data_IF_872152416948
#
_entry.id   IF_872152416948
#
_cell.length_a   1.000
_cell.length_b   1.000
_cell.length_c   1.000
_cell.angle_alpha   90.00
_cell.angle_beta   90.00
_cell.angle_gamma   90.00
#
_symmetry.space_group_name_H-M   'P 1'
#
loop_
_entity.id
_entity.type
_entity.pdbx_description
1 polymer ?
#
# COMPACT_ATOMS: atom_id res chain seq x y z
N UNK A 1 -16.18 28.88 -41.10
CA UNK A 1 -15.61 30.44 -40.53
C UNK A 1 -16.41 29.48 -39.03
N UNK A 2 -15.72 29.79 -37.68
CA UNK A 2 -15.51 30.15 -36.09
C UNK A 2 -15.14 28.75 -35.55
N UNK A 3 -13.80 28.54 -35.58
CA UNK A 3 -13.24 28.43 -34.76
C UNK A 3 -13.36 29.05 -33.56
N UNK A 4 -13.34 27.87 -32.37
CA UNK A 4 -13.26 28.27 -31.19
C UNK A 4 -11.71 27.66 -30.40
N UNK A 5 -10.99 28.84 -29.77
CA UNK A 5 -9.74 28.61 -29.46
C UNK A 5 -9.60 27.74 -28.19
N UNK A 6 -8.52 27.26 -28.41
CA UNK A 6 -8.24 26.21 -27.42
C UNK A 6 -7.90 26.52 -25.77
N UNK A 7 -8.17 25.67 -25.24
CA UNK A 7 -7.41 25.92 -23.65
C UNK A 7 -6.65 24.85 -23.68
N UNK A 8 -5.77 24.91 -23.76
CA UNK A 8 -4.35 23.78 -23.64
C UNK A 8 -4.05 24.18 -22.26
N UNK A 9 -3.95 23.56 -20.83
CA UNK A 9 -3.01 24.23 -19.92
C UNK A 9 -2.10 23.38 -19.61
N UNK A 10 -0.99 23.57 -20.78
CA UNK A 10 0.20 23.35 -20.93
C UNK A 10 0.95 23.93 -19.57
N UNK A 11 1.23 22.85 -18.36
CA UNK A 11 1.51 22.89 -16.72
C UNK A 11 3.24 22.34 -17.16
N UNK A 12 3.86 23.34 -17.38
CA UNK A 12 5.04 23.34 -17.54
C UNK A 12 6.36 22.60 -16.93
N UNK A 13 5.82 22.06 -15.96
CA UNK A 13 6.73 21.39 -14.90
C UNK A 13 6.11 19.86 -14.84
N UNK A 14 5.46 19.47 -15.78
CA UNK A 14 5.63 17.96 -15.37
C UNK A 14 6.55 16.97 -15.57
N UNK A 15 7.54 17.37 -16.21
CA UNK A 15 8.91 16.97 -16.71
C UNK A 15 10.08 16.82 -16.09
N UNK A 16 10.13 16.95 -14.38
CA UNK A 16 11.02 17.37 -14.00
C UNK A 16 11.26 15.92 -12.70
N UNK A 17 10.14 15.24 -12.18
CA UNK A 17 10.20 14.00 -11.15
C UNK A 17 11.34 13.55 -11.05
N UNK A 18 12.62 13.67 -10.96
CA UNK A 18 13.60 12.91 -10.59
C UNK A 18 13.17 11.36 -9.92
N UNK A 19 13.46 10.14 -10.43
CA UNK A 19 13.44 9.03 -9.57
C UNK A 19 13.34 8.96 -8.46
N UNK A 20 12.60 9.28 -7.42
CA UNK A 20 12.70 8.96 -5.86
C UNK A 20 13.32 8.22 -5.18
N UNK A 21 13.73 7.03 -5.82
CA UNK A 21 14.74 6.13 -5.61
C UNK A 21 16.00 5.85 -5.75
N UNK A 22 16.88 7.38 -5.42
CA UNK A 22 18.26 7.82 -5.25
C UNK A 22 19.27 6.88 -4.76
N UNK A 23 20.20 6.45 -4.58
CA UNK A 23 21.19 5.85 -3.64
C UNK A 23 21.03 5.79 -1.75
N UNK A 24 20.78 7.05 -2.07
CA UNK A 24 20.55 7.57 -0.51
C UNK A 24 19.28 7.05 0.53
N UNK A 25 18.40 6.66 -0.37
CA UNK A 25 17.08 5.53 0.43
C UNK A 25 17.63 3.94 0.55
N UNK A 26 18.48 3.71 -0.36
CA UNK A 26 18.96 2.23 0.13
C UNK A 26 19.86 2.39 1.24
N UNK A 27 21.05 3.47 0.97
CA UNK A 27 21.87 3.56 2.58
C UNK A 27 21.39 3.87 3.40
N UNK A 28 20.41 4.78 4.30
CA UNK A 28 19.51 4.96 5.36
C UNK A 28 18.96 3.65 5.53
N UNK A 29 18.26 3.06 4.47
CA UNK A 29 17.20 1.93 4.88
C UNK A 29 18.31 0.50 5.43
N UNK A 30 19.28 0.38 5.21
CA UNK A 30 20.41 -0.76 5.66
C UNK A 30 21.33 0.01 7.09
N UNK A 31 20.85 1.46 7.61
CA UNK A 31 21.67 1.48 8.31
C UNK A 31 21.23 1.56 9.87
N UNK A 32 21.92 1.64 11.13
CA UNK A 32 21.46 1.15 12.48
C UNK A 32 20.06 2.04 12.91
N UNK A 33 20.02 3.22 11.60
CA UNK A 33 18.55 4.01 12.16
C UNK A 33 17.20 3.51 11.63
N UNK A 34 17.78 2.24 10.55
CA UNK A 34 16.05 2.00 10.39
C UNK A 34 16.13 0.00 10.27
N UNK A 35 16.39 0.06 12.21
CA UNK A 35 16.64 -1.82 11.81
C UNK A 35 15.61 -2.58 11.45
N UNK A 36 14.20 -1.94 10.54
CA UNK A 36 13.38 -2.69 10.06
C UNK A 36 13.79 -3.62 9.02
N UNK A 37 14.94 -3.73 8.67
CA UNK A 37 15.62 -4.29 7.37
C UNK A 37 17.05 -5.02 7.54
N UNK A 38 17.30 -4.81 8.89
CA UNK A 38 18.74 -5.23 9.00
C UNK A 38 20.09 -4.41 8.97
N UNK A 39 20.87 -4.84 8.98
CA UNK A 39 21.97 -3.89 7.99
C UNK A 39 22.20 -4.08 6.22
N UNK A 40 21.36 -5.06 5.73
CA UNK A 40 21.73 -5.06 4.50
C UNK A 40 20.02 -5.84 3.70
N UNK A 41 19.57 -5.04 2.69
CA UNK A 41 18.87 -5.01 1.76
C UNK A 41 19.28 -6.66 0.76
N UNK A 42 18.01 -7.57 0.75
CA UNK A 42 18.05 -8.81 -0.16
C UNK A 42 17.72 -8.02 -1.50
N UNK A 43 18.13 -8.63 -2.45
CA UNK A 43 17.64 -8.03 -3.79
C UNK A 43 15.77 -8.70 -3.90
N UNK A 44 15.25 -9.10 -3.46
CA UNK A 44 13.77 -9.29 -3.27
C UNK A 44 13.50 -8.23 -2.39
N UNK A 45 13.71 -8.02 -1.47
CA UNK A 45 13.39 -6.58 -0.41
C UNK A 45 13.24 -5.63 -1.60
N UNK A 46 14.60 -5.03 -2.01
CA UNK A 46 14.76 -3.79 -3.49
C UNK A 46 13.91 -3.77 -3.90
N UNK A 47 13.53 -5.07 -4.73
CA UNK A 47 12.43 -5.11 -5.88
C UNK A 47 10.84 -4.94 -5.44
N UNK A 48 10.68 -5.62 -3.99
CA UNK A 48 9.12 -5.06 -3.48
C UNK A 48 9.28 -3.79 -2.80
N UNK A 49 10.28 -2.85 -2.36
CA UNK A 49 10.36 -1.49 -2.05
C UNK A 49 10.51 -0.74 -3.51
N UNK A 50 11.06 -1.01 -4.13
CA UNK A 50 11.13 -0.48 -5.74
C UNK A 50 9.56 -0.59 -6.07
N UNK A 51 9.10 -1.55 -6.39
CA UNK A 51 7.46 -1.79 -6.85
C UNK A 51 6.84 -0.99 -6.16
N UNK A 52 6.44 -0.68 -4.87
CA UNK A 52 6.26 0.48 -3.91
C UNK A 52 6.22 1.68 -4.70
N UNK A 53 7.30 1.83 -4.90
CA UNK A 53 7.82 3.18 -4.91
C UNK A 53 7.47 3.67 -6.34
N UNK A 54 7.69 2.97 -6.97
CA UNK A 54 6.50 2.86 -8.76
C UNK A 54 5.05 3.05 -8.79
N UNK A 55 4.56 2.59 -8.04
CA UNK A 55 2.90 2.57 -7.77
C UNK A 55 3.09 3.92 -6.77
N UNK A 56 3.84 4.20 -6.10
CA UNK A 56 3.46 5.68 -5.17
C UNK A 56 3.84 7.15 -6.44
N UNK A 57 4.52 7.00 -7.59
CA UNK A 57 4.91 7.72 -8.91
C UNK A 57 3.59 7.74 -9.63
N UNK A 58 2.75 6.96 -9.43
CA UNK A 58 1.41 6.75 -10.69
C UNK A 58 0.62 7.30 -9.83
N UNK A 59 0.02 6.38 -8.54
CA UNK A 59 -1.16 6.49 -7.92
C UNK A 59 -1.01 7.30 -6.51
N UNK A 60 0.18 7.94 -6.13
CA UNK A 60 0.32 8.76 -4.99
C UNK A 60 0.23 10.06 -5.27
N UNK A 61 -0.62 11.34 -4.16
CA UNK A 61 -0.08 12.38 -3.95
C UNK A 61 0.82 13.34 -3.89
N UNK A 62 1.98 12.67 -3.67
CA UNK A 62 3.70 13.05 -3.88
C UNK A 62 4.36 13.37 -2.44
N UNK A 63 3.14 12.93 -1.62
CA UNK A 63 3.55 13.64 0.20
C UNK A 63 4.38 12.09 0.47
N UNK A 64 5.55 12.76 0.91
CA UNK A 64 6.31 11.93 1.96
C UNK A 64 5.54 11.54 2.81
N UNK A 65 4.65 12.11 3.58
CA UNK A 65 3.98 11.16 4.88
C UNK A 65 3.14 10.27 4.35
N UNK A 66 2.56 10.13 3.01
CA UNK A 66 1.41 9.53 2.40
C UNK A 66 2.86 8.60 1.78
N UNK A 67 3.61 8.79 0.86
CA UNK A 67 4.44 7.38 1.06
C UNK A 67 5.12 6.81 2.58
N UNK A 68 5.96 7.18 3.45
CA UNK A 68 6.18 6.20 4.41
C UNK A 68 5.15 6.07 4.87
N UNK A 69 3.98 6.92 4.84
CA UNK A 69 2.68 5.25 5.61
C UNK A 69 2.29 4.43 4.85
N UNK A 70 2.38 4.39 3.68
CA UNK A 70 2.37 2.96 2.90
C UNK A 70 3.68 2.37 2.73
N UNK A 71 4.50 2.44 2.72
CA UNK A 71 5.39 1.81 3.20
C UNK A 71 5.61 0.72 4.24
N UNK A 72 5.37 1.75 5.50
CA UNK A 72 5.22 1.49 6.83
C UNK A 72 3.85 0.20 7.04
N UNK A 73 2.99 0.91 6.42
CA UNK A 73 1.39 -0.61 6.39
C UNK A 73 2.14 -1.82 5.34
N UNK A 74 2.81 -1.65 4.37
CA UNK A 74 3.04 -2.70 3.56
C UNK A 74 3.88 -3.55 4.41
N UNK A 75 5.30 -2.96 4.97
CA UNK A 75 5.99 -3.60 5.94
C UNK A 75 5.23 -4.24 6.95
N UNK A 76 3.89 -4.45 7.77
CA UNK A 76 3.37 -4.46 8.83
C UNK A 76 2.65 -5.78 8.07
N UNK A 77 1.71 -5.35 7.04
CA UNK A 77 0.92 -6.54 6.39
C UNK A 77 1.46 -7.34 5.90
N UNK A 78 2.79 -7.32 5.20
CA UNK A 78 3.08 -8.54 4.23
C UNK A 78 4.95 -8.96 4.48
N UNK A 79 5.65 -7.91 5.04
CA UNK A 79 6.57 -8.59 6.33
C UNK A 79 7.76 -7.84 5.17
N UNK A 80 8.83 -7.81 5.55
CA UNK A 80 10.36 -7.67 5.09
C UNK A 80 9.99 -7.99 3.92
N UNK A 81 9.75 -8.27 3.28
CA UNK A 81 9.40 -9.00 1.64
C UNK A 81 9.25 -7.80 1.23
N UNK A 82 8.10 -7.04 1.49
CA UNK A 82 7.26 -5.97 0.99
C UNK A 82 6.36 -6.45 -0.41
N UNK A 83 6.65 -7.44 -0.39
CA UNK A 83 5.76 -8.22 -1.55
C UNK A 83 4.17 -8.31 -1.23
N UNK A 84 3.02 -8.58 -2.27
CA UNK A 84 1.71 -9.26 -1.73
C UNK A 84 1.88 -10.85 -1.59
N UNK A 85 1.14 -10.68 -0.48
CA UNK A 85 1.03 -12.49 0.19
C UNK A 85 -0.48 -12.43 -0.10
N UNK A 86 -0.96 -14.05 -0.05
CA UNK A 86 -2.10 -14.40 0.41
C UNK A 86 -2.15 -14.88 2.00
N UNK A 87 -3.43 -14.52 2.55
CA UNK A 87 -3.76 -14.66 3.58
C UNK A 87 -3.19 -15.95 4.38
N UNK A 88 -2.85 -15.76 5.37
CA UNK A 88 -1.69 -16.96 6.67
C UNK A 88 -0.35 -17.31 5.98
N UNK A 89 0.11 -15.92 4.81
CA UNK A 89 1.63 -16.52 4.34
C UNK A 89 1.47 -18.04 2.92
N UNK A 90 0.12 -18.16 2.64
CA UNK A 90 0.16 -19.25 2.06
C UNK A 90 0.97 -19.52 0.36
N UNK A 91 1.15 -20.30 -0.35
CA UNK A 91 2.51 -20.33 -1.09
C UNK A 91 1.05 -20.66 -2.26
N UNK A 92 0.33 -21.39 -2.20
CA UNK A 92 -0.59 -21.74 -3.27
C UNK A 92 -2.10 -21.37 -2.69
N UNK A 93 -3.02 -20.92 -3.86
CA UNK A 93 -5.16 -20.63 -3.60
C UNK A 93 -5.24 -22.01 -2.71
N UNK A 94 -5.30 -23.33 -2.94
CA UNK A 94 -5.89 -24.37 -2.17
C UNK A 94 -5.33 -24.52 -0.40
N UNK A 95 -4.03 -23.83 -0.29
CA UNK A 95 -3.37 -23.92 1.12
C UNK A 95 -4.21 -22.52 1.88
N UNK A 96 -4.12 -21.38 1.32
CA UNK A 96 -5.04 -20.24 1.48
C UNK A 96 -6.08 -20.08 1.62
N UNK A 97 -7.12 -21.09 1.03
CA UNK A 97 -8.41 -21.30 1.16
C UNK A 97 -8.97 -22.45 2.04
N UNK A 98 -8.01 -23.61 2.60
CA UNK A 98 -7.76 -24.22 3.70
C UNK A 98 -7.85 -23.51 4.80
N UNK A 99 -6.56 -22.79 5.14
CA UNK A 99 -6.18 -22.16 6.44
C UNK A 99 -7.31 -20.82 6.25
N UNK A 100 -8.13 -20.53 5.66
CA UNK A 100 -9.72 -19.56 6.10
C UNK A 100 -10.32 -20.45 5.93
N UNK A 101 -10.63 -21.18 5.10
CA UNK A 101 -11.82 -22.08 5.83
C UNK A 101 -12.14 -22.52 7.39
N UNK A 102 -10.65 -22.75 7.71
CA UNK A 102 -10.62 -23.33 9.31
C UNK A 102 -10.55 -22.37 9.81
N UNK A 103 -10.25 -20.90 10.35
CA UNK A 103 -10.39 -20.11 11.11
C UNK A 103 -11.45 -18.90 10.78
N UNK A 104 -12.08 -19.16 9.68
CA UNK A 104 -13.10 -17.95 9.07
C UNK A 104 -14.58 -18.95 8.44
N UNK A 105 -14.99 -19.90 9.14
CA UNK A 105 -16.12 -20.83 8.25
C UNK A 105 -16.95 -19.99 7.97
N UNK A 106 -17.60 -19.12 8.54
CA UNK A 106 -18.67 -18.01 8.26
C UNK A 106 -18.34 -16.90 7.59
N UNK A 107 -17.42 -16.40 7.46
CA UNK A 107 -17.10 -14.96 6.60
C UNK A 107 -16.92 -15.30 5.29
N UNK A 108 -15.74 -15.08 4.69
CA UNK A 108 -15.23 -14.93 3.39
C UNK A 108 -14.62 -16.16 2.73
N UNK A 109 -14.45 -17.02 4.07
CA UNK A 109 -14.29 -18.41 3.69
C UNK A 109 -15.05 -19.60 2.75
N UNK A 110 -16.03 -19.17 2.19
CA UNK A 110 -16.70 -20.22 1.43
C UNK A 110 -16.80 -19.31 -0.18
N UNK A 111 -16.96 -19.88 -0.94
CA UNK A 111 -17.24 -19.73 -2.31
C UNK A 111 -18.29 -18.55 -2.92
N UNK A 112 -17.97 -17.77 -3.12
CA UNK A 112 -19.47 -16.71 -3.50
C UNK A 112 -19.65 -16.03 -4.95
N UNK A 113 -20.31 -15.18 -5.34
CA UNK A 113 -21.01 -14.30 -5.93
C UNK A 113 -21.11 -15.46 -7.36
N UNK A 114 -21.02 -14.93 -8.40
CA UNK A 114 -20.99 -15.77 -9.77
C UNK A 114 -19.89 -16.42 -10.37
N UNK A 115 -18.91 -16.10 -9.48
CA UNK A 115 -17.19 -16.44 -10.65
C UNK A 115 -17.08 -17.79 -9.20
N UNK A 116 -17.56 -18.21 -7.85
CA UNK A 116 -17.68 -19.27 -7.47
C UNK A 116 -16.16 -19.40 -6.35
N UNK A 117 -15.09 -18.03 -6.38
CA UNK A 117 -14.39 -17.85 -5.59
C UNK A 117 -14.35 -17.66 -4.39
N UNK A 118 -13.31 -18.29 -3.44
CA UNK A 118 -12.96 -17.66 -2.14
C UNK A 118 -12.33 -16.31 -2.01
N UNK A 119 -13.02 -15.29 -1.53
CA UNK A 119 -12.46 -13.86 -1.37
C UNK A 119 -11.79 -13.41 -0.02
N UNK A 120 -11.09 -14.30 -0.01
CA UNK A 120 -9.87 -14.05 1.11
C UNK A 120 -8.66 -13.28 1.06
N UNK A 121 -8.55 -12.99 2.34
CA UNK A 121 -7.26 -11.70 2.11
C UNK A 121 -6.05 -12.07 1.07
N UNK A 122 -6.06 -11.11 0.16
CA UNK A 122 -4.89 -11.17 -0.92
C UNK A 122 -4.01 -9.72 -1.04
N UNK A 123 -2.96 -9.43 -1.62
CA UNK A 123 -2.25 -8.16 -1.55
C UNK A 123 -1.67 -7.69 -0.16
N UNK A 124 -1.32 -6.50 -0.95
CA UNK A 124 -0.65 -5.78 0.64
C UNK A 124 -1.45 -5.55 1.46
N UNK A 125 -2.55 -5.20 1.15
CA UNK A 125 -3.84 -4.70 2.17
C UNK A 125 -4.59 -5.89 3.00
N UNK A 126 -4.53 -7.01 2.54
CA UNK A 126 -5.49 -8.21 2.40
C UNK A 126 -6.61 -7.92 1.87
N UNK A 127 -6.82 -7.40 1.11
CA UNK A 127 -8.40 -6.96 0.10
C UNK A 127 -9.23 -8.68 0.32
N UNK A 128 -10.45 -8.41 1.16
CA UNK A 128 -11.15 -9.61 1.55
C UNK A 128 -12.65 -9.23 0.77
N UNK A 129 -13.87 -10.56 0.97
CA UNK A 129 -15.19 -10.18 0.71
C UNK A 129 -15.30 -9.75 -0.74
N UNK A 130 -16.38 -10.44 -1.31
CA UNK A 130 -16.70 -10.48 -3.00
C UNK A 130 -16.57 -9.21 -3.30
N UNK A 131 -17.58 -8.42 -2.74
CA UNK A 131 -18.33 -6.81 -2.86
C UNK A 131 -17.10 -5.65 -2.87
N UNK A 132 -15.81 -5.72 -2.28
CA UNK A 132 -14.48 -5.34 -2.49
C UNK A 132 -13.91 -5.85 -3.87
N UNK A 133 -13.86 -6.97 -3.98
CA UNK A 133 -13.14 -7.55 -4.96
C UNK A 133 -13.75 -6.73 -6.87
N UNK A 134 -15.18 -7.03 -6.71
CA UNK A 134 -16.20 -6.19 -7.30
C UNK A 134 -15.82 -5.12 -7.72
N UNK A 135 -15.62 -4.21 -6.33
CA UNK A 135 -15.17 -2.61 -6.64
C UNK A 135 -14.18 -2.53 -7.14
N UNK A 136 -13.11 -3.16 -6.99
CA UNK A 136 -11.70 -3.04 -7.85
C UNK A 136 -11.95 -3.67 -9.32
N UNK A 137 -12.89 -4.16 -9.44
CA UNK A 137 -13.11 -4.80 -11.29
C UNK A 137 -12.43 -6.18 -11.07
N UNK A 138 -12.16 -6.97 -10.33
CA UNK A 138 -10.84 -7.99 -10.15
C UNK A 138 -11.83 -9.52 -9.55
N UNK A 139 -13.49 -9.61 -9.61
CA UNK A 139 -13.99 -10.37 -8.53
C UNK A 139 -13.62 -11.66 -9.98
N UNK A 140 -13.77 -11.47 -11.03
CA UNK A 140 -13.52 -13.02 -11.93
C UNK A 140 -12.17 -13.36 -12.13
N UNK A 141 -11.20 -12.40 -10.88
CA UNK A 141 -9.84 -13.16 -11.35
C UNK A 141 -8.97 -12.42 -9.84
N UNK A 142 -9.51 -13.05 -8.75
CA UNK A 142 -9.08 -12.58 -7.11
C UNK A 142 -7.28 -12.76 -7.19
N UNK A 143 -6.61 -13.28 -7.59
CA UNK A 143 -5.48 -13.23 -8.01
C UNK A 143 -4.32 -12.05 -8.63
N UNK A 144 -5.38 -11.44 -9.04
CA UNK A 144 -5.02 -9.84 -9.70
C UNK A 144 -4.34 -9.14 -8.27
N UNK A 145 -5.07 -9.50 -7.39
CA UNK A 145 -4.82 -8.73 -5.97
C UNK A 145 -3.13 -9.12 -5.55
N UNK A 146 -2.27 -10.45 -6.30
CA UNK A 146 -1.28 -10.71 -5.74
C UNK A 146 -0.40 -10.01 -6.62
N UNK A 147 -0.82 -9.34 -7.52
CA UNK A 147 0.20 -8.77 -8.50
C UNK A 147 0.84 -7.26 -8.22
N UNK A 148 2.16 -7.44 -7.89
CA UNK A 148 2.73 -5.98 -7.35
C UNK A 148 2.15 -5.04 -7.44
N UNK A 149 2.51 -4.46 -8.79
CA UNK A 149 1.92 -3.24 -9.20
C UNK A 149 0.56 -2.95 -8.92
N UNK A 150 -0.68 -4.27 -8.96
CA UNK A 150 -1.93 -3.50 -9.08
C UNK A 150 -2.22 -3.22 -7.27
N UNK A 151 -1.89 -4.33 -6.33
CA UNK A 151 -1.61 -4.18 -5.01
C UNK A 151 -1.11 -2.92 -4.37
N UNK A 152 0.31 -2.35 -4.83
CA UNK A 152 0.63 -1.19 -4.31
C UNK A 152 -0.08 -0.27 -4.48
N UNK A 153 -0.94 -0.47 -6.01
CA UNK A 153 -1.64 1.07 -6.32
C UNK A 153 -2.87 1.03 -5.72
N UNK A 154 -3.56 0.02 -5.36
CA UNK A 154 -4.89 -0.22 -4.65
C UNK A 154 -4.52 0.24 -2.84
N UNK A 155 -3.35 -0.05 -2.64
CA UNK A 155 -3.09 0.38 -1.35
C UNK A 155 -3.07 1.34 -0.72
N UNK A 156 -2.58 2.30 -2.21
CA UNK A 156 -2.34 3.96 -2.22
C UNK A 156 -3.39 4.78 -2.64
N UNK A 157 -4.27 3.98 -3.49
CA UNK A 157 -5.64 4.48 -3.31
C UNK A 157 -6.66 4.56 -2.38
N UNK A 158 -6.60 3.29 -1.26
CA UNK A 158 -7.52 3.68 -0.64
C UNK A 158 -7.13 3.91 0.92
N UNK A 159 -5.53 4.33 0.73
CA UNK A 159 -5.16 5.12 2.06
C UNK A 159 -5.68 6.64 1.84
N UNK A 160 -5.89 6.93 0.20
CA UNK A 160 -5.55 7.91 -0.08
C UNK A 160 -7.13 9.06 -0.02
N UNK A 161 -8.32 8.23 -0.49
CA UNK A 161 -9.90 7.81 -0.75
C UNK A 161 -10.52 7.73 0.43
N UNK A 162 -9.68 6.51 1.58
CA UNK A 162 -10.20 5.84 2.65
C UNK A 162 -11.64 5.60 2.15
N UNK A 163 -11.50 4.54 1.57
CA UNK A 163 -13.21 3.62 0.95
C UNK A 163 -12.83 1.96 1.76
N UNK A 164 -11.93 2.02 2.90
CA UNK A 164 -11.83 1.04 3.53
C UNK A 164 -12.17 1.63 5.18
N UNK A 165 -12.10 2.95 4.95
CA UNK A 165 -12.51 3.30 6.72
C UNK A 165 -13.90 3.50 6.65
N UNK A 166 -14.60 3.67 7.95
CA UNK A 166 -15.60 3.91 8.24
C UNK A 166 -15.96 4.89 8.16
N UNK A 167 -15.52 6.02 8.38
CA UNK A 167 -15.68 7.61 8.47
C UNK A 167 -15.11 8.17 6.64
N UNK A 168 -14.84 7.51 6.12
CA UNK A 168 -14.46 7.83 4.22
C UNK A 168 -13.09 8.59 4.23
N UNK A 169 -12.29 9.02 5.43
CA UNK A 169 -11.27 9.58 5.52
C UNK A 169 -9.98 9.31 5.40
N UNK A 170 -9.60 9.65 4.26
CA UNK A 170 -8.30 9.22 3.51
C UNK A 170 -7.15 9.87 4.30
N UNK A 171 -5.57 9.77 3.92
CA UNK A 171 -4.48 9.65 4.90
C UNK A 171 -4.50 11.62 5.02
N UNK A 172 -5.06 12.15 4.43
CA UNK A 172 -4.95 13.68 4.15
C UNK A 172 -5.31 14.40 5.62
N UNK A 173 -6.73 13.86 5.77
CA UNK A 173 -7.21 13.74 7.16
C UNK A 173 -6.10 14.02 8.38
N UNK A 174 -5.79 12.76 8.53
CA UNK A 174 -4.56 12.56 9.97
C UNK A 174 -3.40 12.87 10.05
N UNK A 175 -3.21 12.82 8.47
CA UNK A 175 -1.15 13.32 8.50
C UNK A 175 -1.58 14.76 7.51
N UNK A 176 -1.93 15.60 7.72
CA UNK A 176 -2.38 17.15 7.31
C UNK A 176 -0.35 17.37 6.61
N UNK A 177 -0.47 18.23 5.78
CA UNK A 177 0.68 18.72 5.34
C UNK A 177 0.47 19.85 6.91
N UNK A 178 0.23 20.60 6.89
CA UNK A 178 0.35 22.01 7.72
C UNK A 178 -0.18 20.70 9.56
N UNK A 179 0.47 21.13 10.36
CA UNK A 179 0.08 20.30 11.72
C UNK A 179 0.29 18.96 12.32
N UNK A 180 -0.27 18.24 13.23
CA UNK A 180 -0.09 17.40 13.80
C UNK A 180 -0.07 16.29 13.16
N UNK A 181 0.58 14.93 13.36
CA UNK A 181 0.26 13.60 12.86
C UNK A 181 -0.34 13.13 13.92
N UNK A 182 -1.31 12.47 13.29
CA UNK A 182 -2.08 11.63 14.14
C UNK A 182 -2.21 10.01 13.73
N UNK A 183 -1.30 9.01 13.59
CA UNK A 183 -0.97 7.93 13.47
C UNK A 183 -1.50 7.17 13.70
N UNK A 184 -2.09 7.19 14.80
CA UNK A 184 -3.05 6.42 15.43
C UNK A 184 -4.39 6.45 14.84
N UNK A 185 -5.28 7.23 14.36
CA UNK A 185 -5.91 7.29 13.80
C UNK A 185 -6.08 7.31 12.80
N UNK A 186 -4.63 7.58 12.02
CA UNK A 186 -4.02 7.49 10.26
C UNK A 186 -4.78 5.75 10.25
N UNK A 187 -4.49 4.95 11.03
CA UNK A 187 -4.53 3.59 10.76
C UNK A 187 -6.06 2.91 10.24
N UNK A 188 -6.61 4.07 10.28
CA UNK A 188 -8.71 3.95 10.08
C UNK A 188 -8.78 3.51 8.65
N UNK A 189 -7.44 3.51 7.71
CA UNK A 189 -7.79 4.28 6.49
C UNK A 189 -7.39 2.74 5.42
N UNK A 190 -7.13 1.76 7.06
CA UNK A 190 -6.39 0.15 6.68
C UNK A 190 -7.43 -0.76 7.51
N UNK A 191 -7.35 -0.37 8.48
CA UNK A 191 -7.98 -1.34 9.67
C UNK A 191 -8.29 -0.55 10.95
N UNK A 192 -8.84 -1.19 11.93
CA UNK A 192 -9.59 0.16 13.08
C UNK A 192 -8.35 0.77 13.64
N UNK A 193 -7.76 0.56 14.97
CA UNK A 193 -6.42 1.05 15.37
C UNK A 193 -5.38 -0.07 15.76
N UNK A 194 -5.82 -1.24 15.05
CA UNK A 194 -5.01 -2.30 16.25
C UNK A 194 -3.73 -2.06 15.59
N UNK A 195 -2.19 -2.38 15.92
CA UNK A 195 -0.92 -2.14 15.88
C UNK A 195 -0.75 -1.17 15.08
N UNK A 196 -1.00 0.09 15.66
CA UNK A 196 -1.12 1.14 14.86
C UNK A 196 0.87 2.07 15.72
N UNK A 197 0.99 1.42 16.76
CA UNK A 197 2.46 1.94 17.82
C UNK A 197 3.35 1.60 16.46
N UNK A 198 3.38 -0.15 16.04
CA UNK A 198 4.42 -1.05 15.11
C UNK A 198 4.51 0.39 13.75
N UNK A 199 3.13 0.89 13.37
CA UNK A 199 3.33 1.23 11.86
C UNK A 199 3.60 2.67 11.89
N UNK A 200 3.15 3.54 13.47
CA UNK A 200 3.98 4.40 13.54
C UNK A 200 5.86 4.33 13.84
N UNK A 201 5.96 3.29 14.38
CA UNK A 201 7.49 2.93 14.24
C UNK A 201 8.17 2.82 13.06
N UNK A 202 7.28 2.18 11.90
CA UNK A 202 7.76 2.34 10.53
C UNK A 202 7.90 3.62 9.79
N UNK A 203 7.00 4.02 10.18
CA UNK A 203 6.40 5.14 9.56
C UNK A 203 7.60 6.22 9.90
N UNK A 204 8.17 6.58 11.09
CA UNK A 204 9.27 7.36 11.65
C UNK A 204 10.61 6.91 10.56
N UNK A 205 11.02 5.52 10.71
CA UNK A 205 12.12 5.31 9.89
C UNK A 205 11.72 5.40 8.41
N UNK A 206 10.41 5.29 7.61
CA UNK A 206 10.75 5.29 6.16
C UNK A 206 10.76 7.03 6.21
N UNK A 207 10.42 7.62 7.12
CA UNK A 207 10.26 9.41 6.77
C UNK A 207 11.94 10.01 6.63
N UNK A 208 12.64 9.34 7.83
CA UNK A 208 13.93 9.58 7.87
C UNK A 208 14.62 9.17 6.64
N UNK A 209 13.99 7.96 6.68
CA UNK A 209 15.11 7.49 4.78
C UNK A 209 14.62 8.54 3.86
N UNK A 210 13.19 8.76 3.98
CA UNK A 210 13.23 9.89 2.84
C UNK A 210 13.79 11.24 2.57
N UNK A 211 13.63 11.52 3.91
CA UNK A 211 14.35 12.95 4.28
C UNK A 211 15.88 12.76 3.60
N UNK A 212 16.74 11.88 4.46
CA UNK A 212 18.07 11.26 4.15
C UNK A 212 18.33 11.56 2.32
N UNK A 213 17.35 10.76 2.08
CA UNK A 213 17.70 10.38 0.41
C UNK A 213 17.66 11.95 -0.63
N UNK A 214 16.93 13.47 0.22
CA UNK A 214 16.56 14.51 -0.54
C UNK A 214 17.75 15.43 -0.12
N UNK A 215 18.41 15.14 0.78
CA UNK A 215 20.02 15.70 1.13
C UNK A 215 21.23 15.33 0.67
#
# INVERSE_FOLDING_TARGET
MKERAGYRCEDPDHDARQPRGGPGVAVYLRSAKAPMFGTSLSRSQVAGIEGILDAFAVTGDGRDKTLAYGLATARREVGAGMVPVREGFKKTDAEARAYVLRHYPTKYGKPAGPWGHVYYGRGIVQLTWLDNYEREGIAADPDKALEPKFAAELMFKGLLDGRWNGLGKGLAHYLPTDGPDDLKNARRTVNITDHWEEIAGFYRQFMGAITAART
#
